data_IF_443265924830
#
_entry.id   IF_443265924830
#
_cell.length_a   1.000
_cell.length_b   1.000
_cell.length_c   1.000
_cell.angle_alpha   90.00
_cell.angle_beta   90.00
_cell.angle_gamma   90.00
#
_symmetry.space_group_name_H-M   'P 1'
#
loop_
_entity.id
_entity.type
_entity.pdbx_description
1 polymer ?
#
# COMPACT_ATOMS: atom_id res chain seq x y z
N UNK A 1 -10.16 43.69 53.94
CA UNK A 1 -11.05 44.42 53.04
C UNK A 1 -10.24 42.47 52.05
N UNK A 2 -10.97 41.80 51.60
CA UNK A 2 -10.35 40.61 50.48
C UNK A 2 -10.68 40.86 49.06
N UNK A 3 -9.62 41.14 48.40
CA UNK A 3 -9.75 41.33 47.03
C UNK A 3 -9.94 39.84 46.52
N UNK A 4 -10.77 38.69 45.96
CA UNK A 4 -10.78 37.94 45.48
C UNK A 4 -10.51 38.18 44.29
N UNK A 5 -8.94 37.74 43.86
CA UNK A 5 -8.34 37.64 42.09
C UNK A 5 -9.17 36.80 41.60
N UNK A 6 -10.30 36.71 40.80
CA UNK A 6 -10.67 35.32 40.30
C UNK A 6 -9.76 35.43 38.86
N UNK A 7 -9.04 34.28 38.86
CA UNK A 7 -8.62 33.51 37.76
C UNK A 7 -9.33 32.87 36.71
N UNK A 8 -9.60 33.21 36.21
CA UNK A 8 -10.44 32.87 35.06
C UNK A 8 -9.47 31.97 34.31
N UNK A 9 -9.49 30.48 34.76
CA UNK A 9 -8.58 29.65 33.75
C UNK A 9 -9.51 29.16 32.34
N UNK A 10 -8.96 29.45 31.42
CA UNK A 10 -9.52 29.52 30.06
C UNK A 10 -9.17 28.03 29.07
N UNK A 11 -9.11 27.09 29.65
CA UNK A 11 -8.87 25.95 28.65
C UNK A 11 -9.20 26.36 27.22
N UNK A 12 -7.72 26.60 26.70
CA UNK A 12 -7.86 26.59 25.31
C UNK A 12 -7.57 25.00 24.85
N UNK A 13 -8.88 24.33 24.87
CA UNK A 13 -8.63 23.74 23.66
C UNK A 13 -8.08 23.23 22.47
N UNK A 14 -6.66 23.10 22.29
CA UNK A 14 -6.07 23.06 21.18
C UNK A 14 -6.47 21.66 20.39
N UNK A 15 -7.81 21.48 19.82
CA UNK A 15 -8.32 20.65 18.89
C UNK A 15 -6.60 20.52 17.59
N UNK A 16 -5.91 19.68 18.09
CA UNK A 16 -5.16 18.78 17.25
C UNK A 16 -5.74 18.64 16.45
N UNK A 17 -6.13 19.37 15.01
CA UNK A 17 -6.41 18.95 13.64
C UNK A 17 -5.46 17.45 13.57
N UNK A 18 -6.16 16.64 13.45
CA UNK A 18 -5.35 15.47 13.27
C UNK A 18 -5.94 15.41 11.57
N UNK A 19 -4.35 15.68 10.74
CA UNK A 19 -4.14 15.65 9.45
C UNK A 19 -4.49 14.30 9.30
N UNK A 20 -5.67 14.29 8.47
CA UNK A 20 -5.94 12.87 7.33
C UNK A 20 -6.86 13.19 6.32
N UNK A 21 -6.24 12.50 5.42
CA UNK A 21 -6.86 12.34 4.09
C UNK A 21 -8.45 11.71 4.13
N UNK A 22 -9.37 12.62 3.48
CA UNK A 22 -10.75 12.34 3.40
C UNK A 22 -10.42 10.92 2.54
N UNK A 23 -11.44 10.35 2.36
CA UNK A 23 -11.38 9.17 1.20
C UNK A 23 -12.05 9.76 0.27
N UNK A 24 -11.36 9.08 -0.93
CA UNK A 24 -11.63 9.77 -2.29
C UNK A 24 -12.86 9.54 -2.89
N UNK A 25 -13.47 8.37 -1.91
CA UNK A 25 -14.42 8.06 -2.72
C UNK A 25 -15.40 7.18 -1.06
N UNK A 26 -16.42 7.24 -1.19
CA UNK A 26 -17.30 6.27 0.28
C UNK A 26 -17.00 4.70 -0.17
N UNK A 27 -16.21 4.42 0.91
CA UNK A 27 -16.18 2.89 0.78
C UNK A 27 -16.70 2.49 2.00
N UNK A 28 -17.84 0.85 1.68
CA UNK A 28 -18.97 0.74 2.50
C UNK A 28 -18.24 -0.64 3.16
N UNK A 29 -16.99 -1.21 2.30
CA UNK A 29 -16.61 -2.74 3.26
C UNK A 29 -15.00 -2.79 1.92
N UNK A 30 -14.41 -3.50 2.57
CA UNK A 30 -13.34 -4.19 1.87
C UNK A 30 -13.95 -4.99 0.19
N UNK A 31 -14.80 -5.04 -0.29
CA UNK A 31 -15.38 -5.16 -1.75
C UNK A 31 -15.14 -4.24 -2.53
N UNK A 32 -15.08 -2.88 -2.09
CA UNK A 32 -15.24 -1.19 -2.48
C UNK A 32 -13.57 -0.92 -2.35
N UNK A 33 -12.28 -1.74 -2.65
CA UNK A 33 -11.13 -1.79 -2.92
C UNK A 33 -10.72 -2.93 -4.10
N UNK A 34 -10.91 -3.14 -5.03
CA UNK A 34 -10.20 -3.55 -6.07
C UNK A 34 -9.10 -4.37 -5.86
N UNK A 35 -7.81 -3.18 -6.39
CA UNK A 35 -6.38 -3.93 -5.61
C UNK A 35 -5.52 -2.50 -4.73
N UNK A 36 -4.90 -3.67 -3.74
CA UNK A 36 -4.23 -2.47 -2.83
C UNK A 36 -2.64 -2.20 -3.29
N UNK A 37 -2.32 -1.01 -2.55
CA UNK A 37 -1.10 -0.61 -2.60
C UNK A 37 0.31 -1.85 -2.71
N UNK A 38 1.09 -2.04 -3.03
CA UNK A 38 2.39 -2.72 -2.97
C UNK A 38 1.84 -4.19 -3.89
N UNK A 39 0.65 -4.54 -4.04
CA UNK A 39 0.08 -5.93 -4.80
C UNK A 39 0.72 -6.13 -6.50
N UNK A 40 1.01 -7.20 -6.24
CA UNK A 40 1.32 -7.54 -7.89
C UNK A 40 0.64 -6.80 -9.15
N UNK A 41 1.37 -6.23 -9.29
CA UNK A 41 0.63 -5.68 -10.99
C UNK A 41 1.08 -5.77 -12.02
N UNK A 42 1.59 -6.99 -12.32
CA UNK A 42 2.20 -8.21 -13.15
C UNK A 42 3.62 -7.87 -13.46
N UNK A 43 4.54 -6.79 -13.42
CA UNK A 43 5.50 -6.29 -13.60
C UNK A 43 5.91 -5.38 -12.93
N UNK A 44 5.20 -4.57 -11.93
CA UNK A 44 5.59 -4.05 -10.77
C UNK A 44 5.12 -3.80 -9.73
N UNK A 45 5.07 -3.44 -8.22
CA UNK A 45 3.88 -2.91 -7.39
C UNK A 45 3.34 -2.15 -7.93
N UNK A 46 2.06 -2.84 -7.28
CA UNK A 46 0.67 -1.02 -7.82
C UNK A 46 0.82 -0.63 -6.94
N UNK A 47 0.93 0.73 -7.59
CA UNK A 47 1.65 1.98 -6.49
C UNK A 47 0.01 2.69 -6.46
N UNK A 48 -1.02 2.39 -6.45
CA UNK A 48 -2.37 3.50 -5.90
C UNK A 48 -3.58 2.27 -4.86
N UNK A 49 -4.63 3.06 -4.69
CA UNK A 49 -5.58 2.35 -4.24
C UNK A 49 -5.89 1.88 -5.27
N UNK A 50 -6.91 0.89 -5.59
CA UNK A 50 -7.58 0.75 -7.03
C UNK A 50 -9.24 0.57 -6.16
N UNK A 51 -9.91 1.52 -6.63
CA UNK A 51 -11.56 0.97 -6.14
C UNK A 51 -12.05 0.23 -7.48
N UNK A 52 -13.04 -0.61 -7.02
CA UNK A 52 -14.08 -1.14 -7.62
C UNK A 52 -15.36 -0.70 -8.22
N UNK A 53 -15.66 0.14 -7.54
CA UNK A 53 -16.96 0.74 -8.00
C UNK A 53 -17.14 2.11 -8.63
N UNK A 54 -18.06 2.56 -9.90
CA UNK A 54 -18.59 3.78 -10.05
C UNK A 54 -19.06 4.24 -9.26
N UNK A 55 -17.81 5.50 -8.84
CA UNK A 55 -19.12 6.60 -7.46
C UNK A 55 -18.56 7.75 -8.30
N UNK A 56 -18.66 8.83 -7.41
CA UNK A 56 -18.45 10.09 -7.21
C UNK A 56 -17.31 10.18 -6.25
N UNK A 57 -15.99 11.05 -7.28
CA UNK A 57 -15.12 11.59 -6.51
C UNK A 57 -14.99 12.45 -6.16
N UNK A 58 -14.09 12.73 -4.62
CA UNK A 58 -14.09 14.27 -4.02
C UNK A 58 -12.32 14.17 -4.05
N UNK A 59 -12.02 15.31 -3.54
CA UNK A 59 -10.83 15.84 -2.85
C UNK A 59 -10.59 15.30 -1.77
N UNK A 60 -9.55 15.01 -1.70
CA UNK A 60 -8.90 14.27 -0.25
C UNK A 60 -8.71 15.48 0.47
N UNK A 61 -7.97 16.46 0.25
CA UNK A 61 -7.47 17.40 1.65
C UNK A 61 -7.42 18.82 0.67
N UNK A 62 -6.79 19.40 1.43
CA UNK A 62 -7.65 21.13 0.58
C UNK A 62 -5.86 21.01 -0.11
N UNK A 63 -5.99 21.70 -1.02
CA UNK A 63 -4.86 22.05 -2.37
C UNK A 63 -5.11 22.87 -3.43
N UNK A 64 -4.67 22.45 -4.79
CA UNK A 64 -4.74 23.01 -5.68
C UNK A 64 -4.31 22.47 -6.87
N UNK A 65 -5.09 22.41 -8.29
CA UNK A 65 -4.84 21.65 -8.72
C UNK A 65 -3.68 22.29 -9.65
N UNK A 66 -2.47 21.07 -10.15
CA UNK A 66 -1.66 21.02 -10.48
C UNK A 66 -1.43 20.31 -12.11
N UNK A 67 -2.58 19.39 -12.03
CA UNK A 67 -2.88 19.29 -13.95
C UNK A 67 -4.35 18.57 -13.92
N UNK A 68 -4.76 18.55 -14.63
CA UNK A 68 -5.75 17.82 -15.02
C UNK A 68 -5.57 16.86 -17.07
N UNK A 69 -5.71 15.58 -17.14
CA UNK A 69 -5.23 15.01 -17.63
C UNK A 69 -6.53 13.78 -18.65
N UNK A 70 -6.70 14.42 -19.73
CA UNK A 70 -7.58 13.02 -20.69
C UNK A 70 -8.58 14.19 -20.90
N UNK A 71 -10.18 14.39 -20.02
CA UNK A 71 -10.86 15.30 -20.73
C UNK A 71 -11.80 14.87 -21.81
N UNK A 72 -10.96 13.77 -22.40
CA UNK A 72 -11.68 12.73 -23.65
C UNK A 72 -12.97 12.00 -22.90
N UNK A 73 -14.06 11.68 -23.36
CA UNK A 73 -15.07 11.00 -23.85
C UNK A 73 -14.78 10.24 -23.99
N UNK A 74 -15.16 8.55 -23.89
CA UNK A 74 -15.11 7.53 -23.76
C UNK A 74 -15.06 7.17 -25.28
N UNK A 75 -15.74 8.23 -26.28
CA UNK A 75 -16.36 7.94 -27.75
C UNK A 75 -15.31 8.69 -28.32
N UNK A 76 -14.18 9.77 -27.59
CA UNK A 76 -13.86 10.46 -28.70
C UNK A 76 -11.79 9.79 -29.32
N UNK A 77 -12.18 8.47 -28.58
CA UNK A 77 -10.69 7.56 -29.76
C UNK A 77 -9.94 8.52 -29.50
N UNK A 78 -9.46 9.17 -28.77
CA UNK A 78 -8.32 9.62 -29.08
C UNK A 78 -6.90 8.95 -28.19
N UNK A 79 -6.03 9.40 -28.06
CA UNK A 79 -4.69 8.54 -27.08
C UNK A 79 -4.65 8.78 -26.02
N UNK A 80 -5.71 7.59 -25.34
CA UNK A 80 -5.80 7.12 -23.98
C UNK A 80 -4.18 7.12 -23.06
N UNK A 81 -4.27 8.18 -22.28
CA UNK A 81 -2.79 7.58 -21.56
C UNK A 81 -3.15 6.48 -20.40
N UNK A 82 -2.42 5.57 -19.61
CA UNK A 82 -2.21 5.00 -18.60
C UNK A 82 -3.49 5.46 -17.13
N UNK A 83 -3.22 6.43 -17.42
CA UNK A 83 -3.78 7.10 -15.83
C UNK A 83 -5.64 7.62 -17.26
N UNK A 84 -5.92 7.29 -18.32
CA UNK A 84 -7.48 7.72 -18.73
C UNK A 84 -7.41 9.63 -18.10
N UNK A 85 -8.69 9.80 -17.92
CA UNK A 85 -9.00 11.07 -17.56
C UNK A 85 -8.35 10.82 -15.57
N UNK A 86 -7.65 12.10 -15.64
CA UNK A 86 -7.31 12.38 -14.30
C UNK A 86 -7.16 13.89 -13.99
N UNK A 87 -7.57 13.78 -12.69
CA UNK A 87 -6.82 15.47 -11.80
C UNK A 87 -5.78 15.23 -10.76
N UNK A 88 -4.20 15.76 -11.15
CA UNK A 88 -3.46 15.93 -9.87
C UNK A 88 -3.40 17.40 -9.25
N UNK A 89 -3.54 16.74 -7.79
CA UNK A 89 -3.84 18.18 -6.95
C UNK A 89 -2.39 17.96 -6.24
N UNK A 90 -1.90 19.35 -5.80
CA UNK A 90 -0.74 19.45 -5.05
C UNK A 90 -1.25 19.86 -3.80
N UNK A 91 -1.00 19.41 -2.54
CA UNK A 91 -1.05 19.82 -1.45
C UNK A 91 0.02 20.29 -0.32
N UNK A 92 0.16 20.55 0.66
CA UNK A 92 1.11 21.11 1.43
C UNK A 92 1.76 20.14 2.04
N UNK A 93 3.38 20.50 2.38
CA UNK A 93 4.42 18.82 2.45
C UNK A 93 4.98 18.84 1.22
N UNK A 94 4.69 19.37 0.28
CA UNK A 94 5.16 18.30 -1.07
C UNK A 94 4.47 17.23 -1.59
N UNK A 95 3.10 17.47 -0.92
CA UNK A 95 2.07 15.99 -1.22
C UNK A 95 1.36 16.89 -2.45
N UNK A 96 1.64 15.79 -3.22
CA UNK A 96 0.84 15.45 -4.83
C UNK A 96 -0.34 14.22 -4.57
N UNK A 97 -1.80 14.35 -4.68
CA UNK A 97 -2.75 13.30 -4.96
C UNK A 97 -3.01 13.03 -6.57
N UNK A 98 -3.26 12.37 -6.81
CA UNK A 98 -3.60 11.48 -8.40
C UNK A 98 -4.75 11.07 -8.14
N UNK A 99 -5.95 11.11 -9.07
CA UNK A 99 -7.39 10.61 -9.21
C UNK A 99 -7.17 10.27 -10.43
N UNK A 100 -7.09 8.73 -10.58
CA UNK A 100 -6.88 8.52 -12.13
C UNK A 100 -8.25 7.57 -12.42
N UNK A 101 -8.04 7.46 -13.42
CA UNK A 101 -9.74 6.26 -14.19
C UNK A 101 -10.86 7.06 -14.18
N UNK A 102 -11.01 8.43 -14.61
CA UNK A 102 -11.68 9.35 -14.26
C UNK A 102 -12.73 9.10 -15.76
N UNK A 103 -14.47 9.02 -15.44
CA UNK A 103 -15.06 9.29 -16.48
C UNK A 103 -15.37 10.48 -16.62
N UNK A 104 -15.52 11.52 -15.84
CA UNK A 104 -15.68 12.90 -16.53
C UNK A 104 -15.04 13.67 -15.32
N UNK A 105 -14.84 14.82 -15.35
CA UNK A 105 -14.02 15.78 -14.69
C UNK A 105 -15.30 17.25 -14.77
N UNK A 106 -15.43 17.32 -13.68
CA UNK A 106 -16.41 18.85 -13.36
C UNK A 106 -15.49 19.65 -13.26
N UNK A 107 -14.38 19.86 -12.41
CA UNK A 107 -13.25 20.70 -12.15
C UNK A 107 -13.14 21.43 -13.84
N UNK A 108 -12.48 22.93 -13.50
CA UNK A 108 -12.13 23.76 -14.90
C UNK A 108 -10.98 24.14 -14.84
N UNK A 109 -10.21 25.01 -15.57
CA UNK A 109 -8.94 25.11 -15.76
C UNK A 109 -8.44 26.48 -14.58
N UNK A 110 -9.87 26.97 -15.06
CA UNK A 110 -9.78 28.24 -13.60
C UNK A 110 -9.62 28.54 -12.40
N UNK A 111 -9.89 27.16 -11.73
CA UNK A 111 -10.09 26.72 -10.25
C UNK A 111 -8.58 26.40 -9.72
N UNK A 112 -7.94 27.58 -9.40
CA UNK A 112 -6.95 27.16 -8.99
C UNK A 112 -7.17 26.17 -7.84
N UNK A 113 -7.67 26.59 -6.54
CA UNK A 113 -7.89 26.25 -5.10
C UNK A 113 -8.87 25.12 -5.11
N UNK A 114 -8.54 23.93 -3.93
CA UNK A 114 -9.75 22.98 -4.40
C UNK A 114 -10.13 22.60 -2.48
N UNK A 115 -10.91 23.18 -1.98
CA UNK A 115 -10.70 22.05 -0.80
C UNK A 115 -11.05 20.79 -0.54
N UNK A 116 -11.03 20.17 0.67
CA UNK A 116 -11.55 18.82 1.24
C UNK A 116 -12.98 18.77 0.79
N UNK A 117 -13.66 17.44 0.03
CA UNK A 117 -14.43 17.01 -0.12
C UNK A 117 -15.42 17.80 -1.63
N UNK A 118 -14.28 18.54 -1.84
CA UNK A 118 -14.76 19.10 -3.18
C UNK A 118 -15.05 18.18 -4.56
N UNK A 119 -16.10 18.51 -4.84
CA UNK A 119 -16.35 17.04 -6.18
C UNK A 119 -15.60 17.19 -7.21
N UNK A 120 -14.99 16.34 -7.69
CA UNK A 120 -13.84 16.56 -9.10
C UNK A 120 -14.50 16.00 -10.12
N UNK A 121 -15.58 14.85 -9.97
CA UNK A 121 -15.93 14.04 -10.77
C UNK A 121 -16.25 12.72 -10.88
N UNK A 122 -16.61 11.76 -11.80
CA UNK A 122 -16.80 10.47 -11.10
C UNK A 122 -15.76 9.93 -11.86
N UNK A 123 -15.60 8.24 -10.80
CA UNK A 123 -14.68 7.39 -11.36
C UNK A 123 -15.11 6.42 -12.74
N UNK A 124 -14.43 5.64 -13.22
CA UNK A 124 -14.81 5.12 -14.95
C UNK A 124 -14.17 4.37 -15.23
N UNK A 125 -13.28 4.12 -16.24
CA UNK A 125 -13.01 2.92 -17.01
C UNK A 125 -11.89 3.72 -18.55
N UNK A 126 -11.45 4.98 -18.24
CA UNK A 126 -11.10 6.09 -19.16
C UNK A 126 -9.59 5.49 -19.42
N UNK A 127 -8.99 4.99 -18.47
CA UNK A 127 -7.22 4.64 -18.61
C UNK A 127 -7.07 3.31 -18.65
N UNK A 128 -6.00 2.74 -18.47
CA UNK A 128 -5.64 1.43 -18.46
C UNK A 128 -5.94 0.50 -17.30
N UNK A 129 -7.20 0.03 -17.59
CA UNK A 129 -7.46 -0.55 -16.10
C UNK A 129 -8.06 -2.34 -16.26
N UNK A 130 -8.45 -2.80 -15.98
CA UNK A 130 -8.86 -4.07 -15.69
C UNK A 130 -10.52 -3.36 -15.37
N UNK A 131 -11.33 -4.61 -16.33
CA UNK A 131 -13.05 -4.60 -16.14
C UNK A 131 -13.91 -4.36 -14.84
N UNK A 132 -12.98 -4.62 -13.56
CA UNK A 132 -13.72 -3.88 -12.38
C UNK A 132 -12.71 -3.05 -11.63
N UNK A 133 -11.75 -2.18 -12.37
CA UNK A 133 -11.53 -1.19 -11.89
C UNK A 133 -11.83 0.04 -11.97
N UNK A 134 -11.80 1.33 -10.84
CA UNK A 134 -12.41 2.08 -11.35
C UNK A 134 -12.16 3.81 -11.22
N UNK A 135 -11.57 3.83 -9.96
CA UNK A 135 -10.85 5.10 -9.55
C UNK A 135 -9.72 4.40 -8.86
N UNK A 136 -8.25 4.76 -9.91
CA UNK A 136 -7.12 4.44 -9.24
C UNK A 136 -6.65 6.06 -8.36
N UNK A 137 -6.20 5.65 -7.07
CA UNK A 137 -5.74 6.93 -6.45
C UNK A 137 -4.56 6.27 -6.35
N UNK A 138 -3.72 7.70 -6.13
CA UNK A 138 -2.35 8.01 -5.36
C UNK A 138 -2.04 8.71 -5.06
N UNK A 139 -0.59 8.90 -3.49
CA UNK A 139 -0.22 9.69 -3.27
C UNK A 139 1.26 9.47 -3.45
N UNK A 140 1.84 10.79 -4.03
CA UNK A 140 2.84 11.08 -4.08
C UNK A 140 3.49 12.12 -3.09
N UNK A 141 4.93 11.48 -2.82
CA UNK A 141 5.78 13.20 -2.25
C UNK A 141 6.97 13.17 -2.91
N UNK A 142 6.77 14.38 -2.85
CA UNK A 142 7.72 14.76 -4.44
C UNK A 142 8.93 15.38 -3.58
N UNK A 143 9.20 15.28 -2.11
CA UNK A 143 10.28 15.63 -1.31
C UNK A 143 11.42 14.64 -1.10
N UNK A 144 10.66 13.30 -0.76
CA UNK A 144 11.12 11.68 -0.95
C UNK A 144 11.06 11.20 -2.14
N UNK A 145 10.91 11.83 -2.98
CA UNK A 145 10.92 11.17 -4.30
C UNK A 145 10.35 9.56 -4.28
N UNK A 146 9.01 9.75 -3.52
CA UNK A 146 8.61 8.24 -3.56
C UNK A 146 6.88 8.66 -3.60
N UNK A 147 6.36 7.08 -4.18
CA UNK A 147 4.46 7.22 -3.60
C UNK A 147 4.54 6.83 -2.29
N UNK A 148 3.46 6.92 -1.70
CA UNK A 148 3.17 6.77 0.08
C UNK A 148 1.65 5.67 -0.39
N UNK A 149 1.58 4.66 0.40
CA UNK A 149 0.80 3.67 0.92
C UNK A 149 -0.92 5.15 0.99
N UNK A 150 -2.20 5.08 0.17
CA UNK A 150 -2.42 6.39 0.22
C UNK A 150 -3.34 5.75 2.22
N UNK A 151 -3.14 4.64 2.08
CA UNK A 151 -4.22 4.06 3.53
C UNK A 151 -3.17 4.88 4.55
N UNK A 152 -1.84 5.06 4.73
CA UNK A 152 -0.99 6.13 6.06
C UNK A 152 -1.84 7.36 6.09
N UNK A 153 -2.69 7.85 4.84
CA UNK A 153 -2.56 9.20 5.38
C UNK A 153 -4.10 9.24 5.29
N UNK A 154 -5.04 8.27 4.84
CA UNK A 154 -6.65 8.84 5.26
C UNK A 154 -7.34 8.57 6.31
N UNK A 155 -8.63 8.70 6.82
CA UNK A 155 -9.06 8.72 7.59
C UNK A 155 -9.07 7.43 8.30
N UNK A 156 -8.94 6.96 9.26
CA UNK A 156 -9.05 5.07 9.32
C UNK A 156 -10.58 5.29 9.76
N UNK A 157 -10.73 4.29 8.61
CA UNK A 157 -11.82 3.04 8.57
C UNK A 157 -11.64 1.84 8.96
N UNK A 158 -12.56 1.07 9.19
CA UNK A 158 -11.99 -0.09 9.92
C UNK A 158 -12.58 -1.08 8.47
N UNK A 159 -11.10 -1.75 7.84
CA UNK A 159 -11.18 -2.56 6.62
C UNK A 159 -10.98 -4.26 7.42
N UNK A 160 -11.56 -4.93 6.98
CA UNK A 160 -11.58 -6.35 7.97
C UNK A 160 -10.97 -7.09 7.24
N UNK A 161 -9.71 -6.60 6.52
CA UNK A 161 -8.41 -7.57 5.74
C UNK A 161 -7.64 -7.33 6.15
N UNK A 162 -7.19 -9.16 5.99
CA UNK A 162 -5.64 -9.86 6.46
C UNK A 162 -4.85 -10.24 5.79
N UNK A 163 -3.62 -9.58 5.92
CA UNK A 163 -2.74 -10.60 4.86
C UNK A 163 -2.34 -12.20 5.73
N UNK A 164 -2.35 -13.00 5.01
CA UNK A 164 -2.60 -14.55 5.48
C UNK A 164 -1.10 -15.24 5.10
N UNK A 165 -0.02 -16.14 5.44
CA UNK A 165 0.87 -16.52 5.44
C UNK A 165 0.09 -18.31 4.97
N UNK A 166 0.23 -18.61 3.68
CA UNK A 166 -0.13 -20.01 3.29
C UNK A 166 1.03 -20.52 2.56
N UNK A 167 1.45 -22.01 2.85
CA UNK A 167 2.18 -22.88 2.11
C UNK A 167 3.57 -22.54 2.29
N UNK A 168 3.62 -21.87 3.57
CA UNK A 168 5.35 -21.51 3.82
C UNK A 168 6.31 -22.91 3.42
N UNK A 169 7.41 -21.96 2.08
CA UNK A 169 8.08 -23.33 1.35
C UNK A 169 9.31 -22.26 1.97
N UNK A 170 10.30 -23.18 2.39
CA UNK A 170 11.90 -22.90 2.34
C UNK A 170 12.37 -23.52 1.21
N UNK A 171 13.46 -22.83 0.28
CA UNK A 171 13.74 -23.31 -1.18
C UNK A 171 15.50 -22.85 -0.91
N UNK A 172 15.74 -23.98 -1.35
CA UNK A 172 17.62 -23.83 -1.98
C UNK A 172 17.63 -23.17 -2.88
N UNK A 173 18.15 -22.12 -3.37
CA UNK A 173 18.97 -21.70 -4.69
C UNK A 173 19.92 -22.29 -5.05
N UNK A 174 20.41 -22.77 -4.32
CA UNK A 174 22.10 -23.09 -4.94
C UNK A 174 21.92 -24.97 -5.28
N UNK A 175 21.03 -25.44 -4.36
CA UNK A 175 20.78 -27.32 -5.12
C UNK A 175 19.23 -27.16 -5.48
N UNK A 176 18.55 -26.65 -5.87
CA UNK A 176 17.42 -26.49 -6.01
C UNK A 176 15.95 -27.28 -5.59
N UNK A 177 16.13 -27.70 -4.23
CA UNK A 177 15.36 -28.33 -3.39
C UNK A 177 14.36 -27.41 -2.78
N UNK A 178 13.18 -28.04 -2.49
CA UNK A 178 12.00 -27.14 -2.33
C UNK A 178 11.63 -28.04 -0.71
N UNK A 179 11.10 -27.31 0.21
CA UNK A 179 10.68 -27.84 1.29
C UNK A 179 8.84 -27.08 1.61
N UNK A 180 8.51 -27.73 1.93
CA UNK A 180 6.63 -27.05 2.26
C UNK A 180 6.88 -27.53 4.20
N UNK A 181 7.20 -26.14 4.40
CA UNK A 181 7.77 -25.96 6.04
C UNK A 181 6.59 -26.91 7.43
N UNK A 182 5.47 -27.22 7.07
CA UNK A 182 4.39 -27.54 7.36
C UNK A 182 4.04 -29.15 7.30
N UNK A 183 5.02 -29.38 6.06
CA UNK A 183 4.44 -30.84 5.43
C UNK A 183 5.85 -31.90 5.52
N UNK A 184 7.46 -31.25 6.19
CA UNK A 184 8.05 -31.64 6.78
C UNK A 184 8.57 -31.87 8.22
N UNK A 185 9.43 -32.86 8.57
CA UNK A 185 9.80 -33.09 9.83
C UNK A 185 11.07 -32.53 9.85
N UNK A 186 11.62 -32.51 8.82
CA UNK A 186 13.08 -32.08 8.98
C UNK A 186 13.41 -31.72 7.63
N UNK A 187 14.76 -31.04 7.24
CA UNK A 187 15.53 -30.42 6.00
C UNK A 187 16.97 -29.93 6.26
N UNK A 188 17.32 -29.83 5.37
CA UNK A 188 19.35 -29.74 5.89
C UNK A 188 19.23 -28.56 6.56
N UNK A 189 20.67 -28.22 7.04
CA UNK A 189 20.86 -27.26 7.20
C UNK A 189 21.62 -26.20 6.31
N UNK A 190 21.26 -24.93 6.25
CA UNK A 190 21.78 -24.16 5.17
C UNK A 190 21.25 -22.90 5.11
N UNK A 191 21.07 -22.00 3.97
CA UNK A 191 20.77 -21.06 3.45
C UNK A 191 19.56 -21.23 2.58
N UNK A 192 18.16 -20.54 2.96
CA UNK A 192 16.90 -20.55 2.12
C UNK A 192 16.27 -19.32 1.88
N UNK A 193 15.75 -19.19 0.78
CA UNK A 193 14.53 -18.40 0.35
C UNK A 193 13.28 -18.83 1.14
N UNK A 194 12.87 -18.13 2.43
CA UNK A 194 11.12 -18.04 2.15
C UNK A 194 10.35 -17.54 1.70
N UNK A 195 9.29 -18.30 0.95
CA UNK A 195 8.24 -17.85 -0.07
C UNK A 195 7.40 -18.46 0.92
N UNK A 196 5.90 -17.87 0.38
CA UNK A 196 4.23 -18.25 0.65
C UNK A 196 3.23 -18.23 -0.77
N UNK A 197 2.41 -18.53 -0.50
CA UNK A 197 1.58 -18.38 -2.20
C UNK A 197 1.29 -16.86 -2.28
N UNK A 198 1.76 -16.46 -3.19
CA UNK A 198 0.59 -14.75 -3.75
C UNK A 198 -0.76 -15.38 -3.69
N UNK A 199 -1.13 -14.79 -3.24
CA UNK A 199 -2.28 -14.30 -3.10
C UNK A 199 -3.23 -13.18 -3.85
N UNK A 200 -4.03 -12.89 -4.54
CA UNK A 200 -4.31 -11.60 -4.94
C UNK A 200 -5.29 -11.01 -3.58
N UNK A 201 -5.08 -9.65 -3.13
CA UNK A 201 -5.79 -9.12 -2.07
C UNK A 201 -5.02 -8.50 -1.11
N UNK A 202 -5.25 -7.80 0.12
CA UNK A 202 -4.62 -7.00 0.87
C UNK A 202 -3.43 -7.43 1.33
N UNK A 203 -2.09 -6.11 1.05
CA UNK A 203 -0.93 -6.35 1.60
C UNK A 203 -0.62 -5.84 2.95
N UNK A 204 0.17 -6.29 3.72
CA UNK A 204 0.51 -6.21 5.22
C UNK A 204 1.18 -4.37 4.53
N UNK A 205 1.61 -3.62 6.09
CA UNK A 205 2.18 -2.67 5.91
C UNK A 205 3.61 -3.03 6.12
N UNK A 206 3.42 -4.01 6.96
CA UNK A 206 5.52 -4.56 7.43
C UNK A 206 5.07 -6.45 7.51
N UNK A 207 5.76 -6.44 7.30
CA UNK A 207 6.65 -8.16 6.94
C UNK A 207 7.81 -8.34 8.03
N UNK A 208 7.75 -8.70 8.61
CA UNK A 208 8.90 -9.01 9.89
C UNK A 208 8.61 -10.83 9.93
N UNK A 209 10.17 -11.60 9.46
CA UNK A 209 10.78 -12.82 9.56
C UNK A 209 11.86 -12.82 10.45
N UNK A 210 11.39 -13.67 11.71
CA UNK A 210 13.02 -13.76 12.71
C UNK A 210 13.11 -15.70 12.97
N UNK A 211 14.38 -15.30 13.28
CA UNK A 211 14.73 -17.33 13.57
C UNK A 211 15.13 -17.32 14.40
N UNK A 212 15.08 -18.25 15.71
CA UNK A 212 15.02 -17.97 16.86
C UNK A 212 15.15 -16.98 17.45
N UNK A 213 13.97 -16.02 17.68
CA UNK A 213 14.07 -14.80 18.00
C UNK A 213 14.96 -13.62 17.36
N UNK A 214 15.60 -13.97 16.46
CA UNK A 214 16.38 -12.83 15.65
C UNK A 214 15.52 -12.34 14.05
N UNK A 215 15.82 -11.30 14.52
CA UNK A 215 14.89 -10.87 13.22
C UNK A 215 16.24 -10.62 11.79
N UNK A 216 15.67 -11.47 10.41
CA UNK A 216 16.23 -12.01 9.54
C UNK A 216 15.78 -10.64 8.41
N UNK A 217 14.70 -10.44 8.39
CA UNK A 217 14.08 -8.89 7.45
C UNK A 217 12.82 -9.00 8.03
N UNK A 218 12.77 -7.60 7.67
CA UNK A 218 11.64 -6.70 7.77
C UNK A 218 11.57 -5.63 7.00
N UNK A 219 9.96 -6.10 6.20
CA UNK A 219 10.20 -5.31 4.73
C UNK A 219 8.85 -4.59 4.98
N UNK A 220 8.85 -2.95 4.97
CA UNK A 220 7.71 -2.42 4.78
C UNK A 220 7.12 -1.70 3.69
N UNK A 221 6.07 -1.68 4.17
CA UNK A 221 5.27 -1.34 2.56
C UNK A 221 4.34 0.35 2.56
N UNK A 222 5.14 1.23 3.29
CA UNK A 222 4.36 2.16 3.76
C UNK A 222 4.74 2.85 2.61
N UNK A 223 5.65 2.74 1.82
CA UNK A 223 6.37 3.67 0.46
C UNK A 223 6.95 2.65 -0.65
N UNK A 224 6.37 3.15 -1.92
CA UNK A 224 7.42 3.06 -2.73
C UNK A 224 8.56 3.67 -3.12
N UNK A 225 9.79 3.72 -3.54
CA UNK A 225 10.60 4.41 -3.77
C UNK A 225 11.74 3.76 -5.06
N UNK A 226 11.59 5.33 -6.06
CA UNK A 226 11.84 4.96 -6.87
C UNK A 226 13.61 4.80 -6.96
N UNK A 227 14.15 3.63 -7.49
CA UNK A 227 15.58 3.11 -7.77
C UNK A 227 16.07 2.91 -9.06
N UNK A 228 16.99 3.27 -9.63
CA UNK A 228 17.48 3.06 -11.42
C UNK A 228 16.30 2.31 -11.49
N UNK A 229 15.46 3.62 -11.84
CA UNK A 229 13.69 3.45 -12.70
C UNK A 229 13.15 2.60 -12.35
N UNK A 230 13.08 1.87 -11.18
CA UNK A 230 12.78 0.49 -10.73
C UNK A 230 11.75 1.33 -9.18
N UNK A 231 10.38 0.90 -8.78
CA UNK A 231 10.28 1.00 -7.22
C UNK A 231 10.27 0.00 -6.61
N UNK A 232 10.85 -0.14 -5.65
CA UNK A 232 11.08 -0.78 -4.46
C UNK A 232 10.61 -0.43 -3.32
N UNK A 233 9.65 -1.39 -2.65
CA UNK A 233 9.98 -1.61 -0.87
C UNK A 233 11.06 -1.21 0.37
N UNK A 234 10.92 -0.95 0.99
CA UNK A 234 12.32 -1.06 2.53
C UNK A 234 12.07 -2.47 2.95
N UNK A 235 13.22 -2.87 2.85
CA UNK A 235 14.09 -4.20 3.62
C UNK A 235 15.30 -3.47 4.42
N UNK A 236 16.05 -4.92 4.81
CA UNK A 236 17.33 -4.59 5.07
C UNK A 236 18.36 -4.09 3.84
N UNK A 237 17.78 -3.84 2.42
CA UNK A 237 18.29 -3.09 1.16
C UNK A 237 17.12 -2.81 0.87
N UNK A 238 16.82 -2.03 -0.31
CA UNK A 238 15.93 -1.59 -1.45
C UNK A 238 15.12 -2.97 -2.33
N UNK A 239 14.13 -3.09 -2.13
CA UNK A 239 13.69 -4.85 -2.35
C UNK A 239 12.79 -4.46 -3.66
N UNK A 240 12.77 -4.64 -4.87
CA UNK A 240 12.34 -4.70 -5.98
C UNK A 240 11.18 -5.72 -6.46
N UNK A 241 10.62 -5.46 -7.51
CA UNK A 241 9.32 -6.20 -7.27
C UNK A 241 9.73 -7.52 -7.62
N UNK A 242 10.97 -8.07 -8.44
CA UNK A 242 11.50 -9.03 -8.88
C UNK A 242 12.06 -9.74 -7.32
N UNK A 243 12.39 -8.88 -6.49
CA UNK A 243 12.54 -9.22 -5.54
C UNK A 243 11.61 -10.28 -4.21
N UNK A 244 10.48 -9.14 -4.45
CA UNK A 244 8.81 -9.85 -4.22
C UNK A 244 8.36 -10.95 -4.68
N UNK A 245 8.16 -10.36 -5.98
CA UNK A 245 7.67 -11.76 -6.87
C UNK A 245 8.41 -12.15 -7.49
N UNK A 246 9.24 -13.16 -7.28
CA UNK A 246 10.33 -13.47 -8.44
C UNK A 246 9.95 -14.48 -9.60
N UNK A 247 8.57 -14.76 -8.80
CA UNK A 247 8.17 -16.63 -9.81
C UNK A 247 6.30 -16.09 -9.73
N UNK A 248 5.92 -16.14 -10.40
CA UNK A 248 4.14 -16.49 -10.55
C UNK A 248 3.73 -17.15 -9.36
N UNK A 249 3.21 -16.60 -8.40
CA UNK A 249 2.47 -17.01 -7.37
C UNK A 249 3.56 -17.47 -6.18
N UNK A 250 4.51 -17.05 -6.22
CA UNK A 250 5.64 -17.38 -5.12
C UNK A 250 5.58 -15.65 -4.31
N UNK A 251 5.83 -15.12 -3.49
CA UNK A 251 5.85 -13.94 -2.92
C UNK A 251 6.86 -14.30 -1.70
N UNK A 252 7.65 -13.49 -1.85
CA UNK A 252 9.18 -13.61 -0.76
C UNK A 252 9.07 -13.23 0.42
N UNK A 253 9.29 -13.50 1.09
CA UNK A 253 9.25 -13.02 2.66
C UNK A 253 10.65 -12.92 3.18
N UNK A 254 12.26 -13.66 3.16
CA UNK A 254 12.96 -13.11 3.61
C UNK A 254 14.04 -14.32 2.89
N UNK A 255 15.40 -13.77 2.73
CA UNK A 255 16.44 -15.37 3.03
C UNK A 255 16.93 -15.62 4.65
N UNK A 256 17.01 -16.54 5.02
CA UNK A 256 16.92 -17.02 5.73
C UNK A 256 18.68 -17.99 6.68
N UNK A 257 19.01 -18.21 7.38
CA UNK A 257 19.91 -19.19 7.61
C UNK A 257 19.23 -20.07 8.51
N UNK A 258 19.27 -21.25 8.04
CA UNK A 258 19.09 -22.65 8.69
C UNK A 258 20.06 -23.08 9.18
N UNK A 259 20.58 -23.01 10.79
CA UNK A 259 21.39 -23.76 11.58
C UNK A 259 21.33 -25.33 12.02
N UNK A 260 22.02 -26.79 12.37
CA UNK A 260 21.76 -27.65 12.72
C UNK A 260 21.04 -27.64 14.36
N UNK A 261 19.82 -28.57 14.39
CA UNK A 261 19.27 -28.36 15.69
C UNK A 261 17.63 -27.73 15.34
N UNK A 262 17.25 -27.26 16.20
CA UNK A 262 15.75 -26.65 16.87
C UNK A 262 15.62 -25.28 15.77
N UNK A 263 14.63 -25.36 14.88
CA UNK A 263 14.86 -23.94 14.50
C UNK A 263 13.43 -23.27 14.61
N UNK A 264 13.43 -22.15 14.83
CA UNK A 264 11.53 -21.40 14.84
C UNK A 264 11.56 -20.34 14.00
N UNK A 265 10.81 -20.58 13.15
CA UNK A 265 10.42 -19.41 12.39
C UNK A 265 9.40 -18.53 12.56
N UNK A 266 9.50 -16.73 12.96
CA UNK A 266 8.31 -16.87 13.42
C UNK A 266 8.24 -15.48 12.52
N UNK A 267 6.89 -14.99 11.88
CA UNK A 267 6.82 -13.82 10.94
C UNK A 267 5.54 -13.18 11.26
N UNK A 268 5.65 -12.31 11.62
CA UNK A 268 4.81 -11.23 12.33
C UNK A 268 3.94 -10.10 10.72
N UNK A 269 3.07 -10.08 10.72
CA UNK A 269 2.50 -9.01 9.77
C UNK A 269 1.72 -8.19 10.01
N UNK A 270 2.03 -6.81 9.89
CA UNK A 270 1.33 -5.74 10.68
C UNK A 270 0.22 -5.17 9.78
N UNK A 271 -0.94 -4.34 10.29
CA UNK A 271 -2.02 -4.00 9.48
C UNK A 271 -1.81 -2.23 9.32
N UNK A 272 -2.98 -1.51 8.61
CA UNK A 272 -2.71 -0.10 8.64
C UNK A 272 -3.22 0.13 9.76
N UNK A 273 -3.41 -0.54 10.84
CA UNK A 273 -3.47 -0.13 12.37
C UNK A 273 -2.50 -0.88 13.30
N UNK A 274 -1.51 -0.98 12.67
CA UNK A 274 -0.40 -2.10 13.54
C UNK A 274 -0.57 -3.09 14.21
N UNK A 275 -1.82 -3.29 13.75
CA UNK A 275 -2.42 -4.69 14.59
C UNK A 275 -1.54 -6.17 14.17
N UNK A 276 -0.98 -6.61 14.60
CA UNK A 276 -0.06 -7.51 14.21
C UNK A 276 -0.62 -8.65 14.87
N UNK A 277 -0.04 -9.67 13.64
CA UNK A 277 -0.99 -11.23 13.20
C UNK A 277 0.86 -11.95 13.02
N UNK A 278 0.98 -13.07 14.04
CA UNK A 278 1.85 -14.18 14.12
C UNK A 278 1.53 -15.44 13.26
N UNK A 279 2.14 -15.72 12.94
CA UNK A 279 2.53 -17.31 12.68
C UNK A 279 4.05 -18.08 12.61
N UNK A 280 4.28 -18.59 13.27
CA UNK A 280 4.80 -19.70 14.34
C UNK A 280 5.20 -21.01 13.77
N UNK A 281 6.21 -21.29 13.08
CA UNK A 281 6.48 -22.78 12.51
C UNK A 281 8.09 -22.96 12.98
N UNK A 282 7.99 -24.44 13.71
CA UNK A 282 9.35 -25.32 14.61
C UNK A 282 9.61 -26.48 13.33
N UNK A 283 10.68 -26.51 13.36
CA UNK A 283 11.55 -27.09 12.08
C UNK A 283 12.73 -27.79 12.29
N UNK A 284 12.93 -28.87 12.23
CA UNK A 284 14.42 -29.86 12.75
C UNK A 284 15.19 -29.68 11.60
N UNK A 285 16.63 -29.30 12.17
CA UNK A 285 17.35 -29.47 10.66
C UNK A 285 18.28 -30.36 10.90
N UNK A 286 19.15 -31.33 10.08
CA UNK A 286 20.14 -31.79 10.51
C UNK A 286 21.46 -31.61 9.35
#
# INVERSE_FOLDING_TARGET
>A
MKNTCMTLFVFLSLTFCTWSFEWPQSIEDETSIYSWFGEDRGSSFNSALIFSKTMSVAASEDGYVLAILGRFSDEDGWINGTLGNAVVLSHANELNTVYGNLKNITITDNISDINAGTFLGTSGSSGWQNENSSLEFQVLDTKLNAIINPLLLLQKKTIEKRFYISNLEAFNETTGDSFYVSKVSSIPAGIYSLYCDSKEGYMPYEITVSINGVAAETVSYDTLTLQNYRLCVSGNRLLSYDDIYPKKKRFKLAEIILTHGKNTITISTYDSSKNEKISVYYLQTQ
#
